data_IF_490280207629
#
_entry.id   IF_490280207629
#
_cell.length_a   1.000
_cell.length_b   1.000
_cell.length_c   1.000
_cell.angle_alpha   90.00
_cell.angle_beta   90.00
_cell.angle_gamma   90.00
#
_symmetry.space_group_name_H-M   'P 1'
#
loop_
_entity.id
_entity.type
_entity.pdbx_description
1 polymer ?
#
# COMPACT_ATOMS: atom_id res chain seq x y z
N UNK A 1 -20.37 28.81 -43.00
CA UNK A 1 -20.91 28.77 -42.21
C UNK A 1 -21.17 26.77 -42.18
N UNK A 2 -20.40 25.86 -42.00
CA UNK A 2 -19.86 25.69 -40.25
C UNK A 2 -18.18 25.25 -40.96
N UNK A 3 -17.38 25.48 -40.45
CA UNK A 3 -16.17 25.24 -40.27
C UNK A 3 -15.52 25.00 -39.03
N UNK A 4 -15.05 24.59 -38.25
CA UNK A 4 -14.64 24.10 -36.71
C UNK A 4 -15.32 23.46 -35.96
N UNK A 5 -15.28 21.76 -36.68
CA UNK A 5 -15.23 20.59 -35.01
C UNK A 5 -14.19 20.00 -35.26
N UNK A 6 -13.04 19.37 -36.02
CA UNK A 6 -12.21 18.83 -35.81
C UNK A 6 -10.44 19.00 -35.61
N UNK A 7 -10.64 19.55 -34.18
CA UNK A 7 -9.38 19.43 -33.68
C UNK A 7 -9.51 19.64 -31.83
N UNK A 8 -9.93 18.65 -31.32
CA UNK A 8 -9.21 18.63 -29.66
C UNK A 8 -9.55 17.48 -29.11
N UNK A 9 -8.83 16.18 -29.79
CA UNK A 9 -9.37 14.73 -28.89
C UNK A 9 -7.47 14.01 -28.36
N UNK A 10 -6.56 14.70 -28.78
CA UNK A 10 -5.33 14.33 -28.89
C UNK A 10 -4.18 15.15 -28.43
N UNK A 11 -4.79 15.77 -27.19
CA UNK A 11 -3.41 16.63 -26.28
C UNK A 11 -3.05 16.72 -24.78
N UNK A 12 -3.78 15.38 -24.26
CA UNK A 12 -3.20 15.22 -23.02
C UNK A 12 -1.88 14.35 -22.35
N UNK A 13 -1.87 12.98 -23.71
CA UNK A 13 -0.43 13.03 -23.51
C UNK A 13 0.93 13.68 -23.45
N UNK A 14 1.06 14.68 -24.15
CA UNK A 14 2.48 15.49 -23.98
C UNK A 14 2.49 16.68 -23.36
N UNK A 15 1.79 16.76 -22.12
CA UNK A 15 1.53 17.55 -21.49
C UNK A 15 2.95 17.50 -20.07
N UNK A 16 3.94 18.47 -20.71
CA UNK A 16 5.00 18.68 -19.58
C UNK A 16 4.94 19.61 -18.05
N UNK A 17 5.37 18.80 -16.88
CA UNK A 17 5.20 20.34 -15.97
C UNK A 17 6.49 20.42 -15.87
N UNK A 18 6.52 21.44 -15.18
CA UNK A 18 7.84 22.76 -14.03
C UNK A 18 7.64 21.30 -12.86
N UNK A 19 8.64 21.51 -11.71
CA UNK A 19 8.69 20.38 -10.66
C UNK A 19 7.48 21.35 -9.93
N UNK A 20 7.66 22.25 -10.00
CA UNK A 20 6.54 22.73 -8.92
C UNK A 20 5.22 22.75 -9.36
N UNK A 21 4.87 22.60 -10.59
CA UNK A 21 3.17 22.67 -10.97
C UNK A 21 3.30 20.81 -11.08
N UNK A 22 3.97 19.91 -11.23
CA UNK A 22 4.15 18.45 -10.73
C UNK A 22 4.01 18.46 -9.26
N UNK A 23 4.76 19.01 -8.24
CA UNK A 23 4.30 18.83 -7.36
C UNK A 23 3.10 19.54 -6.57
N UNK A 24 2.36 20.41 -7.08
CA UNK A 24 1.06 21.16 -6.85
C UNK A 24 0.38 19.62 -7.80
N UNK A 25 0.23 19.08 -8.99
CA UNK A 25 -0.50 18.33 -9.06
C UNK A 25 -0.92 16.74 -8.21
N UNK A 26 0.61 16.52 -7.76
CA UNK A 26 0.96 15.24 -7.01
C UNK A 26 0.60 15.29 -5.47
N UNK A 27 0.50 16.71 -4.77
CA UNK A 27 0.02 17.10 -4.14
C UNK A 27 1.06 16.37 -2.72
N UNK A 28 2.52 16.85 -3.62
CA UNK A 28 3.98 16.38 -2.64
C UNK A 28 4.40 17.93 -2.72
N UNK A 29 5.03 17.99 -1.95
CA UNK A 29 6.40 18.91 -1.52
C UNK A 29 7.50 19.11 -3.46
N UNK A 30 7.51 20.26 -3.53
CA UNK A 30 9.23 20.11 -4.43
C UNK A 30 10.06 19.64 -3.82
N UNK A 31 10.44 19.19 -2.76
CA UNK A 31 11.58 18.63 -1.70
C UNK A 31 11.02 17.61 -1.82
N UNK A 32 10.04 16.62 -1.62
CA UNK A 32 9.57 15.06 -1.49
C UNK A 32 10.00 14.91 -3.13
N UNK A 33 9.73 15.75 -4.05
CA UNK A 33 9.81 14.90 -5.58
C UNK A 33 11.36 15.33 -5.78
N UNK A 34 12.11 16.25 -5.45
CA UNK A 34 13.53 16.18 -5.53
C UNK A 34 14.32 14.83 -4.45
N UNK A 35 13.81 14.94 -3.43
CA UNK A 35 14.20 13.36 -2.77
C UNK A 35 13.82 11.85 -3.33
N UNK A 36 12.69 11.81 -3.90
CA UNK A 36 12.57 10.84 -4.50
C UNK A 36 13.11 10.93 -6.21
N UNK A 37 13.41 12.18 -6.80
CA UNK A 37 14.58 11.73 -8.02
C UNK A 37 15.81 11.20 -7.27
N UNK A 38 16.38 12.00 -6.30
CA UNK A 38 17.90 11.35 -5.94
C UNK A 38 17.85 10.05 -5.12
N UNK A 39 16.73 9.15 -4.65
CA UNK A 39 16.73 8.13 -4.78
C UNK A 39 16.55 7.29 -5.95
N UNK A 40 16.39 7.72 -7.06
CA UNK A 40 16.52 7.08 -8.10
C UNK A 40 14.92 6.34 -8.31
N UNK A 41 13.80 6.70 -7.51
CA UNK A 41 12.37 6.69 -7.75
C UNK A 41 11.72 7.09 -8.64
N UNK A 42 12.11 8.14 -9.08
CA UNK A 42 11.85 8.55 -10.07
C UNK A 42 12.61 8.60 -11.30
N UNK A 43 12.19 8.40 -13.03
CA UNK A 43 12.70 8.92 -13.74
C UNK A 43 13.21 10.04 -13.93
N UNK A 44 14.74 10.55 -14.25
CA UNK A 44 14.92 11.91 -14.42
C UNK A 44 14.39 12.41 -15.89
N UNK A 45 14.33 13.80 -15.06
CA UNK A 45 13.58 14.87 -16.38
C UNK A 45 14.29 14.91 -17.73
N UNK A 46 13.28 15.17 -18.44
CA UNK A 46 13.84 16.10 -19.76
C UNK A 46 14.33 17.33 -19.53
N UNK A 47 15.93 17.73 -20.07
CA UNK A 47 15.97 19.47 -19.50
C UNK A 47 15.55 19.96 -20.49
N UNK A 48 15.26 21.00 -20.54
CA UNK A 48 14.87 21.94 -21.36
C UNK A 48 15.41 22.87 -21.89
N UNK A 49 14.89 24.55 -22.06
CA UNK A 49 15.58 25.29 -22.64
C UNK A 49 15.70 26.10 -20.83
N UNK A 50 16.89 26.86 -20.83
CA UNK A 50 17.45 27.63 -19.75
C UNK A 50 17.55 26.34 -18.65
N UNK A 51 18.07 25.08 -18.79
CA UNK A 51 18.06 23.70 -17.51
C UNK A 51 17.04 23.64 -16.76
N UNK A 52 15.72 23.62 -17.34
CA UNK A 52 14.65 23.78 -16.75
C UNK A 52 14.58 21.75 -16.94
N UNK A 53 13.83 21.45 -15.75
CA UNK A 53 14.05 20.53 -16.19
C UNK A 53 12.18 20.41 -15.93
N UNK A 54 11.61 19.14 -16.79
CA UNK A 54 10.52 19.27 -17.47
C UNK A 54 10.24 17.37 -17.33
N UNK A 55 8.69 17.27 -16.72
CA UNK A 55 8.31 16.28 -16.08
C UNK A 55 7.15 15.67 -16.61
N UNK A 56 6.76 14.34 -17.59
CA UNK A 56 5.84 13.89 -18.10
C UNK A 56 4.86 13.72 -16.92
N UNK A 57 3.67 13.21 -18.06
CA UNK A 57 2.66 12.12 -17.24
C UNK A 57 2.93 10.48 -16.25
N UNK A 58 4.26 9.99 -17.11
CA UNK A 58 4.70 9.10 -16.30
C UNK A 58 5.24 9.43 -14.73
N UNK A 59 5.37 10.67 -14.54
CA UNK A 59 5.95 11.24 -13.57
C UNK A 59 4.81 10.81 -11.99
N UNK A 60 3.68 11.98 -12.77
CA UNK A 60 2.48 11.71 -11.81
C UNK A 60 2.06 10.43 -11.98
N UNK A 61 1.84 9.66 -12.80
CA UNK A 61 1.48 8.17 -12.19
C UNK A 61 2.40 7.35 -11.79
N UNK A 62 3.59 7.63 -11.12
CA UNK A 62 4.47 7.00 -10.53
C UNK A 62 4.45 7.34 -9.45
N UNK A 63 4.31 8.79 -9.26
CA UNK A 63 4.20 9.21 -8.07
C UNK A 63 2.62 8.81 -7.21
N UNK A 64 1.53 8.98 -7.96
CA UNK A 64 0.90 8.31 -7.26
C UNK A 64 0.79 7.04 -6.91
N UNK A 65 1.68 5.78 -7.95
CA UNK A 65 2.02 4.33 -7.71
C UNK A 65 2.94 4.21 -6.46
N UNK A 66 3.67 5.48 -5.80
CA UNK A 66 3.77 5.16 -4.81
C UNK A 66 3.39 5.64 -3.62
N UNK A 67 2.54 6.79 -3.73
CA UNK A 67 1.56 7.08 -2.88
C UNK A 67 0.72 5.97 -2.40
N UNK A 68 0.61 5.36 -3.01
CA UNK A 68 -0.43 4.00 -2.94
C UNK A 68 0.28 2.92 -1.76
N UNK A 69 1.50 2.72 -2.57
CA UNK A 69 2.45 1.81 -2.09
C UNK A 69 2.60 2.14 -0.50
N UNK A 70 2.77 3.55 -0.55
CA UNK A 70 2.66 3.84 1.05
C UNK A 70 1.50 3.67 1.77
N UNK A 71 0.66 3.84 1.38
CA UNK A 71 -0.82 3.76 1.88
C UNK A 71 -1.01 2.42 2.30
N UNK A 72 -0.50 1.60 1.17
CA UNK A 72 -0.41 0.11 1.60
C UNK A 72 0.64 -0.19 2.96
N UNK A 73 1.35 0.70 3.44
CA UNK A 73 2.29 0.17 4.37
C UNK A 73 4.12 -0.01 4.02
N UNK A 74 4.05 0.30 2.82
CA UNK A 74 5.78 0.05 2.31
C UNK A 74 6.26 1.06 2.75
N UNK A 75 7.81 0.42 3.14
CA UNK A 75 8.76 1.14 3.19
C UNK A 75 9.36 1.83 1.78
N UNK A 76 10.04 3.14 2.04
CA UNK A 76 10.78 3.35 0.67
C UNK A 76 11.70 2.68 0.50
N UNK A 77 12.30 2.01 0.86
CA UNK A 77 12.98 0.53 0.38
C UNK A 77 12.22 -0.66 0.00
N UNK A 78 11.43 -1.33 0.17
CA UNK A 78 10.18 -1.68 -0.50
C UNK A 78 9.68 -1.42 -1.66
N UNK A 79 9.70 -0.15 -1.77
CA UNK A 79 8.58 0.45 -2.82
C UNK A 79 10.07 0.76 -3.93
N UNK A 80 11.65 1.27 -3.69
CA UNK A 80 12.50 1.26 -4.29
C UNK A 80 12.57 -0.42 -5.33
N UNK A 81 12.99 -0.99 -4.45
CA UNK A 81 12.92 -2.78 -4.83
C UNK A 81 11.49 -3.13 -5.81
N UNK A 82 10.48 -2.62 -5.13
CA UNK A 82 9.27 -3.25 -6.29
C UNK A 82 9.16 -2.16 -7.66
N UNK A 83 9.62 -0.94 -7.90
CA UNK A 83 9.76 -0.13 -8.90
C UNK A 83 11.03 -0.54 -9.81
N UNK A 84 12.14 -0.95 -9.39
CA UNK A 84 13.12 -1.66 -10.33
C UNK A 84 12.98 -2.75 -10.59
N UNK A 85 11.68 -4.03 -10.23
CA UNK A 85 11.36 -5.38 -11.02
C UNK A 85 10.71 -4.56 -12.06
N UNK A 86 10.15 -3.65 -12.16
CA UNK A 86 9.04 -3.17 -13.19
C UNK A 86 9.90 -3.06 -14.46
N UNK A 87 8.99 -3.41 -15.70
CA UNK A 87 9.82 -3.03 -17.29
C UNK A 87 10.57 -1.28 -17.30
N UNK A 88 11.76 -0.82 -17.65
CA UNK A 88 11.38 -0.25 -18.05
C UNK A 88 11.12 0.53 -19.21
N UNK A 89 10.74 2.33 -18.73
CA UNK A 89 10.18 2.69 -20.38
C UNK A 89 8.39 2.55 -19.57
N UNK A 90 7.99 2.49 -18.54
CA UNK A 90 6.41 2.32 -18.49
C UNK A 90 5.94 3.26 -19.04
N UNK A 91 4.59 3.27 -19.58
CA UNK A 91 4.03 4.72 -19.91
C UNK A 91 3.18 4.90 -18.09
N UNK A 92 2.50 6.36 -18.80
CA UNK A 92 2.01 6.89 -17.85
C UNK A 92 0.62 6.04 -17.03
N UNK A 93 0.29 5.53 -18.37
CA UNK A 93 -0.98 4.17 -18.57
C UNK A 93 -0.35 2.76 -17.52
N UNK A 94 0.21 2.60 -18.07
CA UNK A 94 0.79 1.19 -17.57
C UNK A 94 0.96 1.09 -15.78
N UNK A 95 2.01 2.31 -15.28
CA UNK A 95 1.86 2.27 -13.87
C UNK A 95 0.56 2.94 -13.61
N UNK A 96 -0.62 3.50 -13.83
CA UNK A 96 -2.13 3.67 -13.81
C UNK A 96 -2.71 1.81 -13.25
N UNK A 97 -1.94 1.11 -13.90
CA UNK A 97 -2.64 -0.13 -14.04
C UNK A 97 -1.78 -0.82 -12.85
N UNK A 98 -0.80 -0.76 -12.74
CA UNK A 98 -0.27 -1.13 -11.25
C UNK A 98 -0.37 -0.50 -10.10
N UNK A 99 -0.82 0.78 -10.09
CA UNK A 99 -1.75 1.21 -8.90
C UNK A 99 -2.78 0.60 -8.93
N UNK A 100 -3.67 0.64 -9.88
CA UNK A 100 -5.26 0.15 -9.73
C UNK A 100 -5.03 -1.20 -9.17
N UNK A 101 -4.23 -2.21 -9.68
CA UNK A 101 -4.03 -3.68 -9.25
C UNK A 101 -3.91 -3.59 -7.56
N UNK A 102 -2.13 -2.60 -7.14
CA UNK A 102 -2.09 -2.59 -5.88
C UNK A 102 -3.23 -1.79 -4.99
N UNK A 103 -3.82 -1.47 -4.98
CA UNK A 103 -5.49 -0.56 -4.67
C UNK A 103 -6.52 -1.55 -4.42
N UNK A 104 -6.49 -2.54 -5.23
CA UNK A 104 -7.00 -3.73 -4.98
C UNK A 104 -6.97 -4.67 -4.28
N UNK A 105 -5.46 -4.64 -3.52
CA UNK A 105 -5.26 -5.46 -2.55
C UNK A 105 -5.12 -5.31 -1.33
N UNK A 106 -5.52 -3.47 -1.08
CA UNK A 106 -5.47 -2.71 -0.38
C UNK A 106 -6.42 -3.82 1.01
N UNK A 107 -5.92 -3.39 2.12
CA UNK A 107 -7.37 -3.90 3.41
C UNK A 107 -8.15 -2.37 3.64
N UNK A 108 -9.37 -3.16 2.90
CA UNK A 108 -10.70 -1.86 3.05
C UNK A 108 -10.90 -2.08 4.66
N UNK A 109 -10.24 -0.65 5.55
CA UNK A 109 -11.21 -0.45 6.44
C UNK A 109 -9.78 -0.05 7.53
N UNK A 110 -8.38 0.33 7.02
CA UNK A 110 -7.34 1.26 7.49
C UNK A 110 -7.84 3.08 7.14
N UNK A 111 -8.44 3.68 8.60
CA UNK A 111 -8.26 4.27 8.82
C UNK A 111 -7.60 5.28 9.73
N UNK A 112 -7.33 6.53 9.70
CA UNK A 112 -6.44 7.33 10.81
C UNK A 112 -7.34 7.98 11.77
N UNK A 113 -6.97 8.13 13.14
CA UNK A 113 -7.63 8.32 13.93
C UNK A 113 -6.89 8.83 14.92
N UNK A 114 -7.62 9.67 15.86
CA UNK A 114 -7.45 10.32 17.10
C UNK A 114 -7.38 9.83 18.35
N UNK A 115 -6.05 9.47 19.08
CA UNK A 115 -7.03 8.55 20.61
C UNK A 115 -7.94 8.62 21.07
N UNK A 116 -8.70 9.59 21.17
CA UNK A 116 -9.76 10.02 21.71
C UNK A 116 -11.49 9.47 20.48
N UNK A 117 -10.95 9.33 19.52
CA UNK A 117 -11.54 8.84 18.24
C UNK A 117 -11.52 7.07 18.54
N UNK A 118 -9.88 6.66 18.92
CA UNK A 118 -10.25 4.90 18.93
C UNK A 118 -10.38 4.63 20.52
N UNK A 119 -10.57 5.04 21.62
CA UNK A 119 -11.18 4.72 22.47
C UNK A 119 -12.49 5.07 22.34
N UNK A 120 -12.93 5.88 21.58
CA UNK A 120 -14.55 6.05 21.48
C UNK A 120 -15.41 4.81 21.09
N UNK A 121 -14.28 4.13 19.65
CA UNK A 121 -14.76 3.21 18.93
C UNK A 121 -14.57 2.33 19.94
N UNK A 122 -13.86 1.73 20.74
CA UNK A 122 -13.20 0.95 21.34
C UNK A 122 -14.00 0.78 22.92
N UNK A 123 -15.16 1.84 22.87
CA UNK A 123 -15.95 1.45 23.77
C UNK A 123 -15.75 1.65 25.74
N UNK A 124 -13.56 2.28 25.43
CA UNK A 124 -13.61 2.41 26.78
C UNK A 124 -11.85 3.24 26.77
N UNK A 125 -11.65 3.62 27.73
CA UNK A 125 -10.42 4.05 27.21
C UNK A 125 -9.42 2.81 27.86
N UNK A 126 -8.44 3.35 26.62
CA UNK A 126 -7.04 2.43 26.61
C UNK A 126 -5.91 3.09 27.60
N UNK A 127 -5.39 2.19 28.09
CA UNK A 127 -3.43 2.49 29.07
C UNK A 127 -2.67 1.97 27.81
N UNK A 128 -1.62 2.60 28.17
CA UNK A 128 -0.24 2.68 27.72
C UNK A 128 -0.31 0.95 26.48
N UNK A 129 -0.30 0.48 28.11
CA UNK A 129 -0.11 -1.16 27.64
C UNK A 129 -1.05 -1.85 26.87
N UNK A 130 -2.38 -1.03 27.05
CA UNK A 130 -3.72 -1.67 25.80
C UNK A 130 -2.86 -1.11 24.53
N UNK A 131 -2.56 -0.30 24.01
CA UNK A 131 -1.92 0.15 22.77
C UNK A 131 -1.01 -0.49 22.28
N UNK A 132 0.10 -0.65 23.03
CA UNK A 132 1.19 -1.58 22.94
C UNK A 132 0.52 -2.79 22.32
N UNK A 133 -0.14 -3.77 23.10
CA UNK A 133 -0.78 -5.13 22.77
C UNK A 133 -1.59 -4.97 21.47
N UNK A 134 -2.64 -3.73 21.24
CA UNK A 134 -3.08 -3.53 20.23
C UNK A 134 -2.33 -3.75 19.03
N UNK A 135 -1.20 -3.09 18.98
CA UNK A 135 -0.16 -2.84 18.00
C UNK A 135 0.89 -3.63 17.47
N UNK A 136 1.10 -5.09 18.87
CA UNK A 136 1.20 -6.23 18.91
C UNK A 136 0.47 -7.53 18.08
N UNK A 137 -0.70 -6.86 18.15
CA UNK A 137 -1.83 -7.49 17.31
C UNK A 137 -2.32 -6.90 15.85
N UNK A 138 -1.58 -6.14 15.44
CA UNK A 138 -1.47 -5.24 14.27
C UNK A 138 -3.37 -4.79 14.20
N UNK A 139 -3.93 -4.27 15.32
CA UNK A 139 -4.69 -3.76 15.33
C UNK A 139 -4.57 -2.21 14.81
N UNK A 140 -3.67 -1.16 15.48
CA UNK A 140 -3.04 -0.28 15.12
C UNK A 140 -1.95 -0.39 14.76
N UNK A 141 -1.23 0.58 14.13
CA UNK A 141 0.22 1.43 14.02
C UNK A 141 -0.13 2.85 14.25
N UNK A 142 0.85 3.35 14.67
CA UNK A 142 1.83 4.43 15.24
C UNK A 142 1.38 5.29 13.58
N UNK A 143 0.92 6.27 13.47
CA UNK A 143 1.03 7.17 12.02
C UNK A 143 2.12 8.05 12.26
N UNK A 144 2.99 7.29 11.37
CA UNK A 144 4.19 8.85 10.78
C UNK A 144 4.20 10.10 10.55
N UNK A 145 4.27 11.31 11.46
CA UNK A 145 3.87 12.35 10.87
C UNK A 145 4.75 12.43 9.42
N UNK A 146 3.98 12.94 8.53
CA UNK A 146 4.33 12.71 7.44
C UNK A 146 5.70 13.60 7.39
N UNK A 147 5.30 14.79 8.21
CA UNK A 147 6.63 15.83 8.01
C UNK A 147 8.11 15.70 9.15
N UNK A 148 8.26 14.67 9.55
CA UNK A 148 9.47 14.64 10.82
C UNK A 148 10.65 13.63 9.83
N UNK A 149 11.31 14.20 10.14
CA UNK A 149 12.88 13.47 9.42
C UNK A 149 13.50 13.15 10.83
N UNK A 150 14.08 11.46 10.37
CA UNK A 150 14.16 10.94 11.72
C UNK A 150 15.28 11.51 12.77
N UNK A 151 14.59 12.06 13.69
CA UNK A 151 15.40 12.25 14.57
C UNK A 151 15.16 12.04 15.96
N UNK A 152 15.97 11.35 16.71
CA UNK A 152 16.24 10.98 17.78
C UNK A 152 15.06 9.67 18.60
N UNK A 153 15.03 9.14 19.17
CA UNK A 153 14.68 8.14 20.22
C UNK A 153 14.29 8.64 21.50
N UNK A 154 13.61 9.93 21.66
CA UNK A 154 12.52 9.83 22.91
C UNK A 154 11.08 9.96 22.68
N UNK A 155 10.31 8.93 22.21
CA UNK A 155 8.88 9.30 22.20
C UNK A 155 8.46 9.74 23.46
N UNK A 156 7.94 10.68 23.82
CA UNK A 156 6.72 11.28 24.61
C UNK A 156 5.04 11.04 24.02
N UNK A 157 4.50 10.34 24.62
CA UNK A 157 2.90 10.74 23.83
C UNK A 157 2.54 11.67 24.53
N UNK A 158 2.05 12.74 23.18
CA UNK A 158 1.68 14.10 23.23
C UNK A 158 0.22 13.45 22.51
N UNK A 159 -0.29 14.81 23.17
CA UNK A 159 -2.08 14.23 22.77
C UNK A 159 -2.51 14.75 20.88
N UNK A 160 -1.73 14.62 20.05
CA UNK A 160 -1.92 14.57 18.85
C UNK A 160 -1.63 13.33 18.09
N UNK A 161 -1.19 12.13 18.83
CA UNK A 161 -1.13 10.64 18.56
C UNK A 161 -2.21 10.34 17.72
N UNK A 162 -1.98 10.48 16.27
CA UNK A 162 -2.34 9.45 15.37
C UNK A 162 -2.49 8.00 15.08
N UNK A 163 -3.06 7.50 15.11
CA UNK A 163 -3.26 6.27 15.05
C UNK A 163 -4.19 5.69 13.52
N UNK A 164 -3.03 4.84 12.80
CA UNK A 164 -4.24 3.95 11.50
C UNK A 164 -4.36 2.61 12.65
N UNK A 165 -5.76 2.60 12.13
CA UNK A 165 -6.34 1.03 13.03
C UNK A 165 -6.96 0.95 11.74
N UNK A 166 -6.51 -0.75 11.92
CA UNK A 166 -7.71 -1.86 11.07
C UNK A 166 -8.95 -1.83 11.98
N UNK A 167 -10.42 -0.98 11.28
CA UNK A 167 -11.37 -0.93 11.86
C UNK A 167 -12.07 -2.58 12.03
N UNK A 168 -11.88 -3.60 10.93
CA UNK A 168 -12.22 -4.93 10.99
C UNK A 168 -11.39 -5.61 12.42
N UNK A 169 -10.17 -5.45 12.58
CA UNK A 169 -9.68 -6.08 13.59
C UNK A 169 -9.61 -5.44 14.75
N UNK A 170 -10.26 -3.91 15.05
CA UNK A 170 -10.38 -3.32 16.13
C UNK A 170 -11.16 -4.07 17.15
N UNK A 171 -12.40 -4.35 17.02
CA UNK A 171 -13.49 -5.42 17.74
C UNK A 171 -13.15 -6.86 18.22
N UNK A 172 -11.67 -7.11 17.46
CA UNK A 172 -11.63 -8.64 18.01
C UNK A 172 -10.49 -8.52 19.13
N UNK A 173 -9.60 -7.29 18.75
CA UNK A 173 -8.57 -6.65 19.44
C UNK A 173 -8.90 -6.26 20.44
N UNK A 174 -9.72 -5.44 20.78
CA UNK A 174 -10.55 -5.07 22.09
C UNK A 174 -11.08 -6.13 23.06
N UNK A 175 -11.63 -6.83 22.04
CA UNK A 175 -12.25 -8.39 22.97
C UNK A 175 -10.78 -9.15 23.83
N UNK A 176 -10.06 -9.11 22.65
CA UNK A 176 -8.67 -9.57 23.44
C UNK A 176 -7.85 -9.06 24.24
N UNK A 177 -8.07 -7.85 24.89
CA UNK A 177 -7.77 -7.42 25.48
C UNK A 177 -7.41 -7.66 27.27
N UNK A 178 -8.79 -8.30 27.05
CA UNK A 178 -9.16 -8.96 28.30
C UNK A 178 -8.82 -10.30 28.73
N UNK A 179 -8.23 -10.97 27.34
CA UNK A 179 -7.60 -12.30 28.00
C UNK A 179 -6.54 -11.92 28.56
N UNK A 180 -5.70 -13.00 29.42
CA UNK A 180 -4.44 -13.42 30.08
C UNK A 180 -3.52 -13.41 29.29
N UNK A 181 -3.40 -13.72 28.27
CA UNK A 181 -2.17 -13.56 27.19
C UNK A 181 -1.34 -12.36 27.31
N UNK A 182 0.21 -12.76 27.71
CA UNK A 182 1.28 -12.35 27.58
C UNK A 182 1.65 -11.46 26.25
N UNK A 183 2.11 -10.46 26.44
CA UNK A 183 2.48 -9.31 25.44
C UNK A 183 3.47 -9.97 24.35
N UNK A 184 4.63 -10.91 24.87
CA UNK A 184 5.35 -11.13 24.07
C UNK A 184 4.94 -12.32 23.51
N UNK A 185 3.95 -13.11 23.80
CA UNK A 185 3.17 -14.42 23.04
C UNK A 185 2.52 -13.95 21.98
N UNK A 186 1.84 -12.67 22.04
CA UNK A 186 1.49 -12.08 20.78
C UNK A 186 2.25 -11.97 20.35
N UNK A 187 3.17 -10.81 20.49
CA UNK A 187 4.28 -10.60 19.38
C UNK A 187 4.74 -11.90 18.67
N UNK A 188 5.27 -12.95 19.63
CA UNK A 188 5.64 -14.26 18.86
C UNK A 188 4.75 -15.07 18.07
N UNK A 189 3.65 -14.68 17.70
CA UNK A 189 2.01 -15.13 17.10
C UNK A 189 2.24 -14.52 16.07
N UNK A 190 2.14 -12.88 16.27
CA UNK A 190 2.34 -11.96 15.34
C UNK A 190 3.77 -12.84 14.47
N UNK A 191 5.07 -12.54 14.54
CA UNK A 191 5.90 -12.83 13.48
C UNK A 191 5.88 -13.75 13.07
N UNK A 192 5.34 -15.12 13.35
CA UNK A 192 5.43 -16.20 12.77
C UNK A 192 4.62 -16.31 11.56
N UNK A 193 3.13 -15.60 12.05
CA UNK A 193 2.27 -15.05 11.02
C UNK A 193 2.63 -14.41 9.71
N UNK A 194 3.51 -13.31 10.20
CA UNK A 194 4.18 -12.22 9.03
C UNK A 194 4.86 -13.17 8.08
N UNK A 195 5.30 -14.10 8.89
CA UNK A 195 6.52 -14.66 8.22
C UNK A 195 6.51 -15.71 6.80
N UNK A 196 5.43 -16.52 7.43
CA UNK A 196 4.45 -17.35 6.73
C UNK A 196 3.85 -16.90 5.74
N UNK A 197 2.62 -15.71 6.04
CA UNK A 197 2.11 -14.71 5.16
C UNK A 197 2.96 -13.92 4.22
N UNK A 198 4.29 -13.42 4.67
CA UNK A 198 4.91 -12.67 3.57
C UNK A 198 5.35 -14.19 2.35
N UNK A 199 5.71 -15.40 2.95
CA UNK A 199 6.42 -16.31 2.41
C UNK A 199 5.28 -16.73 1.22
N UNK A 200 3.83 -17.37 1.61
CA UNK A 200 3.37 -17.27 0.76
C UNK A 200 2.87 -16.13 -0.43
N UNK A 201 2.76 -14.86 -0.13
CA UNK A 201 2.18 -13.91 -0.75
C UNK A 201 3.61 -14.07 -2.20
N UNK A 202 4.20 -14.12 -1.08
CA UNK A 202 5.68 -14.14 -2.35
C UNK A 202 5.43 -15.25 -3.20
N UNK A 203 5.20 -16.26 -3.10
CA UNK A 203 5.49 -17.60 -4.11
C UNK A 203 3.74 -17.17 -4.95
N UNK A 204 2.71 -16.57 -4.56
CA UNK A 204 1.30 -16.70 -4.72
C UNK A 204 1.77 -15.21 -6.07
N UNK A 205 2.71 -14.21 -5.71
CA UNK A 205 2.44 -13.27 -6.34
C UNK A 205 3.49 -13.71 -8.00
N UNK A 206 4.81 -14.62 -7.31
CA UNK A 206 5.52 -14.77 -8.49
C UNK A 206 4.66 -15.82 -9.53
N UNK A 207 3.87 -16.96 -9.05
CA UNK A 207 3.02 -17.46 -10.12
C UNK A 207 1.93 -16.65 -11.11
N UNK A 208 1.50 -15.91 -10.17
CA UNK A 208 0.44 -14.46 -10.74
C UNK A 208 1.15 -13.94 -11.83
N UNK A 209 2.88 -13.41 -11.54
CA UNK A 209 3.22 -12.46 -12.22
C UNK A 209 3.85 -13.55 -13.65
N UNK A 210 4.12 -14.60 -13.68
CA UNK A 210 4.22 -15.73 -14.59
C UNK A 210 3.43 -16.12 -15.40
N UNK A 211 1.97 -16.25 -15.22
CA UNK A 211 1.22 -16.95 -15.72
C UNK A 211 -0.25 -15.72 -16.20
N UNK A 212 -0.04 -14.68 -15.25
CA UNK A 212 -1.26 -13.31 -15.79
C UNK A 212 -0.86 -12.48 -16.38
N UNK A 213 0.94 -12.11 -16.22
CA UNK A 213 1.40 -11.60 -16.52
C UNK A 213 2.25 -11.69 -18.14
N UNK A 214 2.97 -12.52 -18.14
CA UNK A 214 3.70 -13.15 -18.88
C UNK A 214 3.09 -13.27 -20.64
N UNK A 215 1.68 -14.06 -20.57
CA UNK A 215 1.53 -13.37 -22.06
C UNK A 215 0.83 -12.21 -22.54
N UNK A 216 0.21 -11.15 -21.39
CA UNK A 216 0.06 -10.38 -21.79
C UNK A 216 0.64 -9.07 -22.19
N UNK A 217 2.33 -9.05 -21.79
CA UNK A 217 3.09 -8.01 -22.29
C UNK A 217 3.32 -7.78 -23.71
N UNK A 218 3.00 -8.53 -24.76
CA UNK A 218 2.56 -8.91 -26.00
C UNK A 218 1.51 -8.05 -26.73
N UNK A 219 0.86 -7.07 -26.00
CA UNK A 219 -0.23 -6.60 -26.72
C UNK A 219 -0.43 -5.09 -26.23
N UNK A 220 -0.22 -4.02 -27.03
CA UNK A 220 -0.58 -2.78 -26.95
C UNK A 220 -1.78 -2.47 -26.17
N UNK A 221 -1.59 -1.17 -25.03
CA UNK A 221 -2.57 -0.38 -24.85
C UNK A 221 -3.94 -0.09 -25.19
N UNK A 222 -4.93 -1.28 -25.17
CA UNK A 222 -6.12 -0.78 -25.03
C UNK A 222 -7.19 -0.41 -23.88
N UNK A 223 -7.55 0.54 -24.01
CA UNK A 223 -8.55 0.78 -22.71
C UNK A 223 -9.43 -0.41 -22.23
N UNK A 224 -9.42 -1.02 -22.68
CA UNK A 224 -10.66 -2.70 -22.64
C UNK A 224 -9.97 -3.36 -22.15
N UNK A 225 -8.87 -3.47 -22.30
CA UNK A 225 -7.85 -4.39 -21.66
C UNK A 225 -7.96 -4.32 -20.76
N UNK A 226 -7.67 -3.28 -20.10
CA UNK A 226 -7.25 -2.57 -18.71
C UNK A 226 -8.20 -2.50 -17.99
N UNK A 227 -9.38 -2.41 -18.16
CA UNK A 227 -10.97 -2.66 -17.81
C UNK A 227 -11.13 -3.98 -17.14
N UNK A 228 -10.46 -5.12 -18.19
CA UNK A 228 -10.57 -6.32 -17.89
C UNK A 228 -9.50 -6.81 -17.29
N UNK A 229 -8.40 -6.43 -17.07
CA UNK A 229 -7.05 -6.47 -16.00
C UNK A 229 -7.79 -6.30 -14.57
N UNK A 230 -7.97 -5.00 -14.68
CA UNK A 230 -8.31 -4.52 -13.60
C UNK A 230 -9.86 -5.33 -12.38
N UNK A 231 -10.76 -5.75 -13.39
CA UNK A 231 -11.76 -6.73 -13.09
C UNK A 231 -11.41 -7.78 -12.74
N UNK A 232 -10.37 -8.35 -13.62
CA UNK A 232 -9.42 -9.84 -12.93
C UNK A 232 -8.45 -9.57 -11.32
N UNK A 233 -8.03 -8.73 -11.44
CA UNK A 233 -7.66 -8.27 -9.87
C UNK A 233 -8.34 -8.13 -8.80
N UNK A 234 -9.52 -7.16 -9.22
CA UNK A 234 -10.42 -7.45 -8.18
C UNK A 234 -11.18 -8.36 -8.06
N UNK A 235 -11.92 -9.40 -8.88
CA UNK A 235 -12.39 -10.59 -8.48
C UNK A 235 -11.55 -11.57 -7.80
N UNK A 236 -10.14 -11.46 -8.05
CA UNK A 236 -9.38 -12.34 -7.36
C UNK A 236 -9.17 -12.04 -6.31
N UNK A 237 -8.69 -11.17 -5.63
CA UNK A 237 -8.40 -10.64 -4.17
C UNK A 237 -9.37 -11.60 -3.24
N UNK A 238 -10.82 -11.47 -3.00
CA UNK A 238 -12.02 -12.03 -2.34
C UNK A 238 -11.75 -13.55 -2.27
N UNK A 239 -11.05 -14.09 -3.70
CA UNK A 239 -11.16 -15.18 -3.65
C UNK A 239 -10.00 -16.09 -2.67
N UNK A 240 -8.92 -14.99 -3.42
CA UNK A 240 -7.42 -15.61 -3.05
C UNK A 240 -7.33 -15.13 -0.99
N UNK A 241 -8.28 -14.09 -0.89
CA UNK A 241 -8.34 -14.47 0.76
C UNK A 241 -9.02 -15.42 1.34
N UNK A 242 -9.74 -15.45 0.89
CA UNK A 242 -11.33 -16.77 1.22
C UNK A 242 -10.28 -17.95 0.94
N UNK A 243 -9.92 -18.45 0.56
CA UNK A 243 -8.71 -19.60 0.13
C UNK A 243 -7.52 -19.13 1.29
N UNK A 244 -7.07 -18.82 1.26
CA UNK A 244 -6.09 -18.45 2.38
C UNK A 244 -6.69 -18.62 4.06
N UNK A 245 -8.03 -18.08 4.16
CA UNK A 245 -8.69 -18.16 5.21
C UNK A 245 -9.00 -19.95 5.65
N UNK A 246 -9.54 -20.50 4.61
CA UNK A 246 -10.12 -21.31 4.54
C UNK A 246 -8.68 -22.90 4.61
N UNK A 247 -7.97 -22.39 4.17
CA UNK A 247 -6.37 -23.18 4.18
C UNK A 247 -6.42 -23.47 5.65
N UNK A 248 -6.07 -22.00 6.19
CA UNK A 248 -5.66 -21.99 7.36
C UNK A 248 -6.32 -22.65 8.65
N UNK A 249 -7.61 -22.44 8.51
CA UNK A 249 -9.04 -22.91 9.35
C UNK A 249 -8.81 -24.47 9.38
N UNK A 250 -8.18 -24.96 7.77
CA UNK A 250 -8.38 -26.37 7.93
C UNK A 250 -6.76 -27.07 8.75
N UNK A 251 -5.78 -26.22 8.22
CA UNK A 251 -4.69 -26.89 8.98
C UNK A 251 -4.70 -26.42 10.76
N UNK A 252 -5.34 -25.27 11.43
CA UNK A 252 -5.76 -25.56 12.66
C UNK A 252 -6.10 -26.25 13.01
N UNK A 253 -7.45 -27.00 12.35
CA UNK A 253 -8.32 -27.89 12.41
C UNK A 253 -7.82 -29.66 12.72
N UNK A 254 -6.68 -29.81 12.00
CA UNK A 254 -5.92 -30.74 11.60
C UNK A 254 -4.82 -30.64 12.91
N UNK A 255 -4.06 -29.75 13.38
CA UNK A 255 -3.25 -29.38 14.15
C UNK A 255 -4.07 -29.50 15.95
N UNK A 256 -5.18 -29.32 16.19
CA UNK A 256 -5.87 -29.35 17.27
C UNK A 256 -6.48 -30.79 17.20
N UNK A 257 -6.61 -31.50 16.13
CA UNK A 257 -6.34 -33.08 16.93
C UNK A 257 -5.55 -33.50 17.06
N UNK A 258 -4.47 -33.27 16.67
CA UNK A 258 -3.01 -33.94 17.17
C UNK A 258 -2.99 -33.49 18.53
N UNK A 259 -2.91 -32.74 19.04
CA UNK A 259 -3.00 -32.39 20.02
C UNK A 259 -4.16 -32.69 21.56
N UNK A 260 -5.37 -33.06 20.99
CA UNK A 260 -6.47 -33.67 21.60
C UNK A 260 -6.08 -35.13 21.67
N UNK A 261 -5.32 -35.38 21.03
CA UNK A 261 -4.76 -36.82 20.88
C UNK A 261 -3.93 -37.42 21.48
N UNK A 262 -2.91 -36.15 21.93
CA UNK A 262 -1.56 -36.57 22.15
C UNK A 262 -1.35 -36.36 24.11
N UNK A 263 -2.61 -35.79 24.29
CA UNK A 263 -3.34 -34.91 25.65
C UNK A 263 -4.27 -36.14 26.64
#
# INVERSE_FOLDING_TARGET
>A
MTTDMERSADTDDDSTFTVDELAARAGVTVRTIRFYSTKGLLPPPVIGPRRVGHYGQEHLSRLALIEELQHQGMTLAAIERYLEQLPPGLSAHDLAIHRAVVASWAPEGAEDMSRAELERRAGRALSGADLDRLAAMGVIAYAEPEDRAPETQDHHPEADDRYRVDTGLLRLGVQLLGVPIAHETILAARTVLMEHTRSAAHELSRLFRDEVWGPYRERESDPAHVAAMRSLSAHMQPLVVQALVTAFQRSLKEELRVWLKDS
#
